data_IF_335896683119
#
_entry.id   IF_335896683119
#
_cell.length_a   1.000
_cell.length_b   1.000
_cell.length_c   1.000
_cell.angle_alpha   90.00
_cell.angle_beta   90.00
_cell.angle_gamma   90.00
#
_symmetry.space_group_name_H-M   'P 1'
#
loop_
_entity.id
_entity.type
_entity.pdbx_description
1 polymer ?
#
# COMPACT_ATOMS: atom_id res chain seq x y z
N UNK A 1 -8.89 12.15 -13.17
CA UNK A 1 -8.45 10.74 -13.51
C UNK A 1 -8.83 9.70 -12.81
N UNK A 2 -8.96 8.74 -13.15
CA UNK A 2 -9.44 7.91 -12.82
C UNK A 2 -7.90 6.43 -13.25
N UNK A 3 -7.29 5.83 -12.43
CA UNK A 3 -6.43 4.98 -12.99
C UNK A 3 -6.59 3.34 -12.43
N UNK A 4 -6.10 2.53 -12.97
CA UNK A 4 -6.07 0.62 -12.76
C UNK A 4 -5.04 0.48 -11.96
N UNK A 5 -4.80 0.03 -11.11
CA UNK A 5 -3.06 -0.66 -10.65
C UNK A 5 -3.62 -1.74 -10.00
N UNK A 6 -2.63 -2.93 -10.43
CA UNK A 6 -3.05 -4.50 -10.52
C UNK A 6 -1.52 -4.66 -9.17
N UNK A 7 -2.36 -4.61 -7.85
CA UNK A 7 -0.84 -5.31 -6.85
C UNK A 7 -0.69 -6.46 -6.35
N UNK A 8 -0.26 -6.93 -6.36
CA UNK A 8 0.46 -8.66 -5.92
C UNK A 8 0.88 -8.38 -4.74
N UNK A 9 -0.17 -9.07 -3.48
CA UNK A 9 0.36 -8.73 -2.27
C UNK A 9 1.41 -10.03 -1.88
N UNK A 10 2.30 -10.50 -1.95
CA UNK A 10 2.91 -11.62 -1.64
C UNK A 10 3.10 -11.71 -0.29
N UNK A 11 3.51 -12.73 0.21
CA UNK A 11 4.55 -12.82 1.60
C UNK A 11 5.82 -12.24 1.77
N UNK A 12 6.73 -12.11 0.50
CA UNK A 12 8.04 -11.69 0.56
C UNK A 12 7.83 -10.44 -0.32
N UNK A 13 7.43 -9.98 -0.82
CA UNK A 13 7.79 -8.78 -1.91
C UNK A 13 5.97 -8.21 -2.40
N UNK A 14 5.95 -7.33 -2.55
CA UNK A 14 4.88 -6.84 -3.16
C UNK A 14 4.98 -5.80 -4.12
N UNK A 15 4.20 -6.31 -5.49
CA UNK A 15 4.12 -6.26 -6.42
C UNK A 15 3.07 -5.23 -7.36
N UNK A 16 3.73 -4.23 -8.61
CA UNK A 16 2.78 -3.79 -9.43
C UNK A 16 3.32 -4.09 -10.31
N UNK A 17 2.56 -3.36 -11.58
CA UNK A 17 3.28 -3.72 -12.94
C UNK A 17 4.50 -3.07 -13.63
N UNK A 18 5.17 -2.00 -12.44
CA UNK A 18 6.39 -0.84 -12.81
C UNK A 18 7.52 -1.71 -11.48
N UNK A 19 6.99 -2.04 -10.64
CA UNK A 19 7.40 -1.57 -8.98
C UNK A 19 7.54 -3.35 -8.50
N UNK A 20 8.40 -2.82 -7.17
CA UNK A 20 8.39 -4.13 -6.49
C UNK A 20 9.44 -3.95 -5.16
N UNK A 21 8.88 -4.25 -4.50
CA UNK A 21 9.32 -3.97 -3.25
C UNK A 21 9.25 -5.19 -1.89
N UNK A 22 10.74 -5.28 -1.21
CA UNK A 22 9.95 -5.98 -0.38
C UNK A 22 8.94 -5.87 0.66
N UNK A 23 8.44 -7.15 1.29
CA UNK A 23 7.18 -7.07 2.12
C UNK A 23 7.38 -6.65 3.19
N UNK A 24 8.26 -5.29 3.65
CA UNK A 24 8.51 -4.94 4.84
C UNK A 24 7.92 -3.56 5.46
N UNK A 25 8.23 -3.05 6.90
CA UNK A 25 8.17 -2.23 7.09
C UNK A 25 8.26 -2.01 8.55
N UNK A 26 8.80 -0.66 8.81
CA UNK A 26 9.63 -0.25 10.12
C UNK A 26 8.74 1.13 10.69
N UNK A 27 8.32 0.26 11.55
CA UNK A 27 7.20 1.62 12.37
C UNK A 27 8.12 2.60 13.00
N UNK A 28 8.25 3.95 13.07
CA UNK A 28 8.94 5.47 13.69
C UNK A 28 8.09 5.92 14.47
N UNK A 29 6.80 5.55 14.63
CA UNK A 29 5.55 6.29 15.34
C UNK A 29 5.86 7.68 15.33
N UNK A 30 5.81 8.73 16.01
CA UNK A 30 5.22 10.17 15.85
C UNK A 30 7.25 10.65 15.03
N UNK A 31 7.83 9.81 15.32
CA UNK A 31 9.52 10.39 15.11
C UNK A 31 9.74 10.35 13.58
N UNK A 32 10.05 11.41 12.75
CA UNK A 32 10.47 11.01 11.27
C UNK A 32 11.87 10.70 11.33
N UNK A 33 12.24 9.38 10.45
CA UNK A 33 13.64 9.07 10.88
C UNK A 33 14.55 10.13 9.62
N UNK A 34 15.49 9.47 9.21
CA UNK A 34 16.69 10.50 8.42
C UNK A 34 16.24 10.10 6.98
N UNK A 35 16.13 9.30 6.81
CA UNK A 35 15.98 8.21 5.34
C UNK A 35 14.54 9.28 4.40
N UNK A 36 14.66 9.33 2.89
CA UNK A 36 13.48 9.47 2.33
C UNK A 36 13.16 8.34 1.61
N UNK A 37 13.48 7.86 1.09
CA UNK A 37 13.65 6.54 0.68
C UNK A 37 12.55 5.80 1.37
N UNK A 38 11.07 4.97 0.85
CA UNK A 38 10.50 4.85 1.20
C UNK A 38 9.18 4.76 2.35
N UNK A 39 9.58 6.25 2.82
CA UNK A 39 9.11 7.24 3.87
C UNK A 39 7.91 7.45 3.67
N UNK A 40 6.53 6.74 4.33
CA UNK A 40 5.39 6.96 4.57
C UNK A 40 5.19 7.69 5.78
N UNK A 41 4.02 9.06 5.31
CA UNK A 41 3.79 9.26 6.74
C UNK A 41 2.30 9.37 6.26
N UNK A 42 1.75 8.68 7.57
CA UNK A 42 0.19 8.54 7.16
C UNK A 42 -0.69 8.23 8.86
N UNK A 43 -1.66 9.68 9.13
CA UNK A 43 -2.32 9.37 10.75
C UNK A 43 -0.80 9.88 11.47
N UNK A 44 -0.48 10.90 11.17
CA UNK A 44 0.42 11.15 12.05
C UNK A 44 1.95 10.61 12.76
N UNK A 45 1.98 9.53 11.86
CA UNK A 45 3.26 8.49 12.21
C UNK A 45 3.61 8.13 10.80
N UNK A 46 4.68 7.49 11.38
CA UNK A 46 5.93 7.54 10.03
C UNK A 46 6.21 5.82 9.89
N UNK A 47 6.50 5.83 8.75
CA UNK A 47 6.93 3.88 8.57
C UNK A 47 7.67 4.07 7.22
N UNK A 48 9.16 3.24 7.21
CA UNK A 48 9.76 3.03 6.16
C UNK A 48 8.91 1.81 5.52
N UNK A 49 8.70 1.97 4.26
CA UNK A 49 8.29 -0.01 3.57
C UNK A 49 9.13 0.13 2.79
N UNK A 50 9.57 -1.36 2.52
CA UNK A 50 10.33 -2.06 1.86
C UNK A 50 11.14 -2.61 2.65
N UNK A 51 11.65 -2.40 3.95
CA UNK A 51 12.46 -2.73 4.89
C UNK A 51 12.39 -3.55 5.69
N UNK A 52 12.92 -4.71 5.52
CA UNK A 52 12.82 -6.02 6.18
C UNK A 52 12.44 -6.75 6.28
N UNK A 53 11.44 -7.76 6.38
CA UNK A 53 10.33 -8.63 6.18
C UNK A 53 9.40 -8.81 7.08
N UNK A 54 7.83 -8.63 6.77
CA UNK A 54 6.75 -9.23 7.65
C UNK A 54 7.11 -10.65 7.81
N UNK A 55 6.84 -10.96 9.11
CA UNK A 55 6.32 -12.31 9.18
C UNK A 55 5.44 -12.98 8.22
N UNK A 56 5.36 -14.15 8.31
CA UNK A 56 4.46 -15.17 7.12
C UNK A 56 2.97 -15.25 7.96
N UNK A 57 1.72 -14.50 7.82
CA UNK A 57 0.59 -13.94 7.99
C UNK A 57 -0.07 -14.56 6.66
N UNK A 58 -1.21 -15.96 7.35
CA UNK A 58 -2.45 -16.24 6.97
C UNK A 58 -3.01 -15.23 6.57
N UNK A 59 -3.56 -14.34 7.45
CA UNK A 59 -4.61 -13.26 6.96
C UNK A 59 -3.60 -11.98 7.13
N UNK A 60 -3.64 -11.24 6.10
CA UNK A 60 -3.08 -9.99 5.62
C UNK A 60 -3.69 -8.93 6.44
N UNK A 61 -4.84 -8.83 7.11
CA UNK A 61 -5.61 -8.03 7.65
C UNK A 61 -5.50 -7.93 9.12
N UNK A 62 -4.55 -8.81 9.63
CA UNK A 62 -4.48 -8.79 11.34
C UNK A 62 -3.87 -7.70 11.83
N UNK A 63 -3.49 -6.50 10.74
CA UNK A 63 -3.13 -5.34 11.68
C UNK A 63 -2.75 -4.42 9.84
N UNK A 64 -2.42 -3.59 10.22
CA UNK A 64 -2.17 -2.56 9.04
C UNK A 64 -1.11 -2.48 8.33
N UNK A 65 -0.37 -3.34 8.54
CA UNK A 65 0.85 -3.39 7.73
C UNK A 65 0.77 -3.53 6.24
N UNK A 66 -0.01 -4.64 5.64
CA UNK A 66 -0.39 -4.46 4.41
C UNK A 66 -1.23 -3.31 3.79
N UNK A 67 -1.95 -2.89 4.93
CA UNK A 67 -2.58 -1.50 4.10
C UNK A 67 -1.69 -0.49 3.65
N UNK A 68 -0.98 -0.42 4.93
CA UNK A 68 0.54 0.90 4.55
C UNK A 68 1.39 0.54 3.30
N UNK A 69 1.72 -0.99 3.20
CA UNK A 69 2.40 -1.12 2.14
C UNK A 69 1.82 -0.73 1.05
N UNK A 70 0.09 -1.22 0.79
CA UNK A 70 -0.17 -0.68 -0.48
C UNK A 70 -0.57 0.61 -0.37
N UNK A 71 -0.56 1.67 0.47
CA UNK A 71 -0.44 2.82 0.18
C UNK A 71 0.94 3.25 -0.69
N UNK A 72 2.23 2.83 0.06
CA UNK A 72 3.25 2.88 -0.69
C UNK A 72 3.30 2.48 -2.35
N UNK A 73 3.00 0.87 -2.58
CA UNK A 73 2.84 0.55 -3.80
C UNK A 73 2.11 1.45 -4.75
N UNK A 74 1.12 2.17 -4.66
CA UNK A 74 0.22 3.02 -5.16
C UNK A 74 0.96 4.16 -5.37
N UNK A 75 1.58 4.83 -4.34
CA UNK A 75 2.55 5.77 -4.45
C UNK A 75 3.66 5.59 -5.98
N UNK A 76 4.40 4.57 -5.50
CA UNK A 76 5.30 4.27 -6.45
C UNK A 76 4.90 3.81 -7.65
N UNK A 77 3.85 3.60 -8.06
CA UNK A 77 2.91 2.85 -9.47
C UNK A 77 2.84 4.41 -9.68
N UNK A 78 1.87 5.38 -9.14
CA UNK A 78 1.99 6.92 -10.02
C UNK A 78 3.39 7.27 -10.03
N UNK A 79 3.92 7.60 -9.41
CA UNK A 79 5.60 8.52 -9.82
C UNK A 79 6.32 7.35 -11.23
N UNK A 80 6.41 6.40 -11.24
CA UNK A 80 6.24 5.46 -11.84
C UNK A 80 5.93 5.35 -13.74
N UNK A 81 4.55 5.84 -13.80
CA UNK A 81 3.58 6.55 -14.35
C UNK A 81 3.70 8.18 -14.97
N UNK A 82 4.29 8.34 -13.95
CA UNK A 82 4.40 9.73 -13.89
C UNK A 82 3.08 10.87 -13.90
N UNK A 83 2.26 10.43 -13.31
CA UNK A 83 0.52 10.38 -13.04
C UNK A 83 0.01 11.82 -11.70
N UNK A 84 -0.62 12.34 -12.08
CA UNK A 84 -0.86 13.10 -10.50
C UNK A 84 -1.63 12.32 -9.48
N UNK A 85 -0.98 13.46 -8.52
CA UNK A 85 -0.47 12.52 -6.98
C UNK A 85 -2.31 13.04 -6.30
N UNK A 86 -3.60 13.02 -7.12
CA UNK A 86 -4.65 13.27 -6.73
C UNK A 86 -5.32 12.90 -7.89
N UNK A 87 -5.95 11.78 -7.37
CA UNK A 87 -6.68 10.73 -8.41
C UNK A 87 -7.48 9.36 -7.78
N UNK A 88 -8.16 8.90 -8.40
CA UNK A 88 -9.15 8.09 -8.35
C UNK A 88 -8.08 6.88 -8.76
N UNK A 89 -7.87 5.63 -8.05
CA UNK A 89 -7.35 4.29 -7.97
C UNK A 89 -8.71 3.19 -7.81
N UNK A 90 -8.63 2.56 -9.07
CA UNK A 90 -8.89 0.80 -8.90
C UNK A 90 -7.72 -0.22 -8.60
N UNK A 91 -8.12 -0.73 -7.23
CA UNK A 91 -7.17 -1.60 -7.46
C UNK A 91 -7.88 -3.28 -7.43
N UNK A 92 -6.78 -3.92 -8.45
CA UNK A 92 -6.85 -4.97 -8.55
C UNK A 92 -6.18 -5.84 -7.57
N UNK A 93 -6.17 -6.67 -6.43
CA UNK A 93 -5.95 -6.85 -5.60
C UNK A 93 -5.49 -8.37 -5.98
N UNK A 94 -4.19 -9.01 -5.61
CA UNK A 94 -3.82 -10.09 -5.71
C UNK A 94 -3.62 -10.60 -4.65
N UNK A 95 -3.91 -12.48 -3.98
CA UNK A 95 -3.82 -12.92 -2.66
C UNK A 95 -3.09 -14.17 -3.55
N UNK A 96 -2.21 -14.56 -2.63
CA UNK A 96 -1.64 -16.10 -2.74
C UNK A 96 -3.15 -17.03 -3.05
N UNK A 97 -2.84 -18.20 -4.13
CA UNK A 97 -4.10 -19.38 -3.87
C UNK A 97 -4.67 -19.96 -2.84
N UNK A 98 -3.43 -20.14 -2.49
CA UNK A 98 -4.04 -20.46 -0.92
C UNK A 98 -5.56 -20.11 -0.08
N UNK A 99 -5.24 -18.63 -0.19
CA UNK A 99 -6.11 -17.91 0.46
C UNK A 99 -7.46 -17.13 -0.56
N UNK A 100 -7.34 -17.34 -1.70
CA UNK A 100 -7.81 -16.32 -2.51
C UNK A 100 -9.29 -16.63 -2.17
N UNK A 101 -9.68 -17.40 -2.26
CA UNK A 101 -11.09 -17.70 -2.08
C UNK A 101 -12.09 -17.32 -0.87
N UNK A 102 -11.66 -17.28 -0.17
CA UNK A 102 -11.86 -17.54 1.72
C UNK A 102 -11.62 -16.01 1.83
N UNK A 103 -10.24 -15.39 1.29
CA UNK A 103 -9.64 -14.49 2.05
C UNK A 103 -10.27 -12.76 1.00
N UNK A 104 -10.31 -13.29 -0.13
CA UNK A 104 -10.83 -11.84 -1.40
C UNK A 104 -11.96 -11.00 -0.20
N UNK A 105 -13.18 -11.73 -0.08
CA UNK A 105 -14.03 -10.75 0.55
C UNK A 105 -13.27 -9.80 1.62
N UNK A 106 -12.75 -10.61 2.57
CA UNK A 106 -12.07 -9.32 3.82
C UNK A 106 -11.15 -8.77 3.08
N UNK A 107 -10.41 -9.14 2.16
CA UNK A 107 -8.96 -8.11 2.18
C UNK A 107 -9.67 -7.16 1.05
N UNK A 108 -10.97 -7.27 0.16
CA UNK A 108 -11.19 -6.28 -0.39
C UNK A 108 -12.18 -4.67 0.93
N UNK A 109 -12.84 -5.35 1.97
CA UNK A 109 -12.91 -4.38 2.53
C UNK A 109 -11.52 -4.02 3.66
N UNK A 110 -10.80 -4.27 3.72
CA UNK A 110 -9.72 -3.77 5.07
C UNK A 110 -8.62 -2.72 3.62
N UNK A 111 -8.67 -3.22 2.61
CA UNK A 111 -8.00 -2.10 2.11
C UNK A 111 -9.08 -0.60 1.31
N UNK A 112 -10.20 -1.35 1.25
CA UNK A 112 -11.59 0.33 0.70
C UNK A 112 -12.14 0.16 2.59
N UNK A 113 -11.67 0.50 3.49
CA UNK A 113 -12.22 0.94 4.65
C UNK A 113 -12.69 2.18 5.02
N UNK A 114 -12.78 3.16 4.41
CA UNK A 114 -13.14 4.48 4.00
C UNK A 114 -13.84 4.97 2.74
N UNK A 115 -15.25 5.42 2.76
CA UNK A 115 -15.38 5.80 1.49
C UNK A 115 -14.72 7.55 0.92
N UNK A 116 -14.02 7.93 2.22
CA UNK A 116 -13.10 9.00 2.13
C UNK A 116 -12.20 9.00 1.30
N UNK A 117 -11.75 10.31 0.58
CA UNK A 117 -10.22 9.98 -0.12
C UNK A 117 -9.33 10.01 1.00
N UNK A 118 -8.26 8.88 0.61
CA UNK A 118 -7.41 8.77 1.82
C UNK A 118 -6.15 9.63 1.36
N UNK A 119 -5.62 10.20 2.53
CA UNK A 119 -4.72 11.40 2.39
C UNK A 119 -3.23 11.13 3.18
N UNK A 120 -1.95 10.69 2.55
CA UNK A 120 -0.92 10.46 2.98
C UNK A 120 0.49 11.34 2.30
N UNK A 121 1.48 11.28 2.74
CA UNK A 121 2.92 11.46 1.95
C UNK A 121 3.90 10.38 2.05
N UNK A 122 4.55 10.47 0.72
CA UNK A 122 4.84 9.55 0.20
C UNK A 122 6.62 9.79 -0.28
N UNK A 123 7.58 9.83 0.33
CA UNK A 123 8.81 10.35 -0.07
C UNK A 123 9.08 11.45 -0.58
N UNK A 124 8.11 12.38 0.30
CA UNK A 124 8.07 13.67 0.30
C UNK A 124 6.86 14.32 -0.77
N UNK A 125 5.83 13.55 -1.23
CA UNK A 125 5.24 14.19 -2.13
C UNK A 125 3.55 13.78 -1.46
N UNK A 126 2.40 14.79 -1.86
CA UNK A 126 1.51 14.48 -1.01
C UNK A 126 0.65 13.95 -1.51
N UNK A 127 -0.33 12.68 -1.43
CA UNK A 127 -1.44 11.52 -1.91
C UNK A 127 -2.43 12.16 -1.53
N UNK A 128 -3.65 11.97 -2.19
CA UNK A 128 -5.03 12.63 -2.34
C UNK A 128 -5.42 11.29 -3.18
N UNK A 129 -6.47 10.34 -2.61
CA UNK A 129 -6.63 9.04 -3.22
C UNK A 129 -8.04 8.37 -2.98
N UNK A 130 -8.93 8.54 -3.84
CA UNK A 130 -10.18 7.81 -3.92
C UNK A 130 -9.84 6.68 -4.31
N UNK A 131 -10.08 5.56 -4.00
CA UNK A 131 -9.81 4.12 -3.70
C UNK A 131 -11.14 3.31 -3.60
N UNK A 132 -10.86 2.86 -5.26
CA UNK A 132 -12.16 1.62 -5.38
C UNK A 132 -11.54 0.06 -5.62
N UNK A 133 -11.97 -0.43 -5.36
CA UNK A 133 -12.04 -1.93 -5.44
C UNK A 133 -12.47 -2.66 -7.45
N UNK A 134 -11.73 -3.09 -7.75
CA UNK A 134 -12.04 -3.91 -9.23
C UNK A 134 -12.84 -5.07 -8.73
#
# INVERSE_FOLDING_TARGET
MSIIIGIDHGYYAIKTAHCSFPAGLTSYGEHEPYTRQGLLEFGGCFFVCGSGRQPIQRDKTVNDNYYLLTLAAIAKEIQQRGLPPECSVRIAAGLPLTSFGRDKPKFKDYLLRSNQPVNYKFEGVEYSLSLIHI
#
